data_IF_894567893556
#
_entry.id   IF_894567893556
#
_cell.length_a   1.000
_cell.length_b   1.000
_cell.length_c   1.000
_cell.angle_alpha   90.00
_cell.angle_beta   90.00
_cell.angle_gamma   90.00
#
_symmetry.space_group_name_H-M   'P 1'
#
loop_
_entity.id
_entity.type
_entity.pdbx_description
1 polymer ?
#
# COMPACT_ATOMS: atom_id res chain seq x y z
N UNK A 1 17.07 5.25 6.66
CA UNK A 1 15.40 5.44 5.79
C UNK A 1 15.64 5.82 5.01
N UNK A 2 15.08 5.17 3.90
CA UNK A 2 14.59 5.17 2.97
C UNK A 2 13.16 5.26 2.24
N UNK A 3 13.23 6.63 1.59
CA UNK A 3 11.58 6.97 1.13
C UNK A 3 11.71 6.98 -0.20
N UNK A 4 10.82 6.20 -0.40
CA UNK A 4 10.24 6.12 -1.80
C UNK A 4 9.08 6.94 -2.35
N UNK A 5 8.81 7.98 -3.33
CA UNK A 5 7.54 8.03 -3.74
C UNK A 5 6.77 7.39 -4.59
N UNK A 6 5.57 7.11 -3.97
CA UNK A 6 4.50 5.85 -4.85
C UNK A 6 4.84 5.88 -6.26
N UNK A 7 5.27 6.89 -6.80
CA UNK A 7 5.31 7.17 -8.52
C UNK A 7 6.25 6.46 -9.01
N UNK A 8 7.78 5.74 -8.08
CA UNK A 8 8.18 5.04 -8.78
C UNK A 8 8.65 3.57 -8.27
N UNK A 9 7.50 3.23 -6.93
CA UNK A 9 7.70 1.94 -6.37
C UNK A 9 6.15 1.89 -5.82
N UNK A 10 5.75 0.67 -5.77
CA UNK A 10 4.63 -0.04 -5.65
C UNK A 10 5.07 -0.79 -4.45
N UNK A 11 3.75 -1.49 -3.68
CA UNK A 11 3.98 -2.49 -2.20
C UNK A 11 4.79 -3.43 -3.15
N UNK A 12 4.97 -4.57 -4.47
CA UNK A 12 5.45 -5.49 -5.23
C UNK A 12 7.02 -4.98 -4.96
N UNK A 13 7.31 -3.97 -5.67
CA UNK A 13 8.32 -2.99 -6.02
C UNK A 13 9.33 -3.03 -4.50
N UNK A 14 8.75 -2.86 -3.34
CA UNK A 14 9.64 -2.77 -2.18
C UNK A 14 10.12 -4.00 -1.69
N UNK A 15 9.14 -5.14 -2.10
CA UNK A 15 9.40 -6.66 -2.16
C UNK A 15 10.87 -6.85 -3.08
N UNK A 16 11.04 -7.03 -4.27
CA UNK A 16 11.96 -6.82 -5.02
C UNK A 16 13.30 -6.20 -4.71
N UNK A 17 13.10 -4.69 -4.39
CA UNK A 17 14.31 -3.89 -3.83
C UNK A 17 14.89 -4.64 -2.56
N UNK A 18 13.71 -4.76 -1.70
CA UNK A 18 14.49 -5.58 -0.47
C UNK A 18 15.45 -6.82 -0.67
N UNK A 19 14.43 -7.42 -1.52
CA UNK A 19 15.39 -8.93 -1.76
C UNK A 19 16.89 -8.72 -2.56
N UNK A 20 17.08 -8.13 -3.49
CA UNK A 20 17.96 -7.45 -4.57
C UNK A 20 19.38 -6.81 -3.43
N UNK A 21 18.94 -5.99 -2.56
CA UNK A 21 19.50 -5.29 -1.96
C UNK A 21 19.85 -6.03 -0.72
N UNK A 22 19.51 -7.50 -0.07
CA UNK A 22 20.04 -8.86 0.55
C UNK A 22 20.97 -9.48 -0.29
N UNK A 23 20.78 -9.63 -1.39
CA UNK A 23 21.65 -10.34 -2.51
C UNK A 23 22.92 -9.50 -2.92
N UNK A 24 22.66 -8.42 -2.72
CA UNK A 24 24.15 -7.34 -3.19
C UNK A 24 25.05 -7.24 -2.16
N UNK A 25 23.96 -7.19 -0.38
CA UNK A 25 25.06 -7.16 0.18
C UNK A 25 25.88 -8.33 0.99
N UNK A 26 24.75 -9.37 0.77
CA UNK A 26 25.92 -10.70 0.93
C UNK A 26 27.27 -10.97 -0.04
N UNK A 27 26.66 -10.35 -1.16
CA UNK A 27 28.07 -10.32 -2.37
C UNK A 27 28.93 -9.67 -2.18
N UNK A 28 28.67 -8.36 -1.45
CA UNK A 28 29.85 -7.08 -0.89
C UNK A 28 30.48 -7.86 0.18
N UNK A 29 29.96 -8.45 1.31
CA UNK A 29 30.38 -8.75 2.46
C UNK A 29 31.18 -9.98 1.94
N UNK A 30 31.25 -11.12 1.41
CA UNK A 30 31.98 -12.19 0.98
C UNK A 30 32.80 -12.36 0.11
N UNK A 31 32.85 -11.11 -0.93
CA UNK A 31 33.62 -10.56 -1.70
C UNK A 31 33.21 -11.30 -2.84
N UNK A 32 32.21 -12.12 -3.71
CA UNK A 32 31.49 -12.82 -4.14
C UNK A 32 30.87 -11.83 -5.76
N UNK A 33 31.66 -10.74 -5.79
CA UNK A 33 31.10 -9.87 -6.42
C UNK A 33 30.87 -10.25 -8.23
N UNK A 34 32.15 -11.33 -8.42
CA UNK A 34 32.12 -12.06 -9.33
C UNK A 34 30.95 -12.50 -10.27
N UNK A 35 29.76 -13.22 -9.35
CA UNK A 35 28.81 -13.83 -9.17
C UNK A 35 27.55 -12.64 -9.17
N UNK A 36 27.70 -11.78 -9.05
CA UNK A 36 26.64 -10.77 -9.16
C UNK A 36 25.39 -10.65 -10.86
N UNK A 37 26.50 -10.81 -11.77
CA UNK A 37 25.46 -11.19 -12.82
C UNK A 37 24.59 -12.61 -13.29
N UNK A 38 25.07 -13.59 -12.28
CA UNK A 38 24.25 -14.46 -12.28
C UNK A 38 23.26 -14.48 -11.42
N UNK A 39 23.69 -13.90 -10.18
CA UNK A 39 22.59 -13.64 -9.08
C UNK A 39 21.42 -12.89 -9.25
N UNK A 40 21.93 -11.92 -10.15
CA UNK A 40 20.93 -10.68 -10.93
C UNK A 40 21.03 -10.10 -12.03
N UNK A 41 20.19 -11.35 -12.95
CA UNK A 41 20.43 -11.10 -14.31
C UNK A 41 19.90 -9.56 -14.79
N UNK A 42 20.29 -9.15 -16.31
CA UNK A 42 20.12 -8.13 -16.81
C UNK A 42 18.18 -8.35 -16.59
N UNK A 43 17.74 -7.17 -16.48
CA UNK A 43 15.97 -7.50 -16.62
C UNK A 43 15.76 -7.02 -18.43
N UNK A 44 15.19 -8.13 -18.68
CA UNK A 44 14.49 -7.98 -20.45
C UNK A 44 13.94 -6.77 -20.70
N UNK A 45 13.39 -5.82 -19.87
CA UNK A 45 12.59 -4.36 -20.61
C UNK A 45 12.79 -3.69 -19.10
N UNK A 46 12.72 -2.68 -19.03
CA UNK A 46 12.05 -1.27 -18.23
C UNK A 46 11.42 -0.70 -18.05
N UNK A 47 10.86 0.16 -16.90
CA UNK A 47 9.99 0.57 -16.91
C UNK A 47 9.17 1.65 -18.10
N UNK A 48 10.41 2.28 -18.35
CA UNK A 48 9.94 2.94 -19.75
C UNK A 48 9.80 2.44 -20.73
N UNK A 49 9.95 0.91 -21.17
CA UNK A 49 9.63 0.27 -21.97
C UNK A 49 7.85 -0.25 -21.98
N UNK A 50 7.27 -0.42 -20.23
CA UNK A 50 5.88 -0.33 -19.77
C UNK A 50 5.30 0.75 -20.23
N UNK A 51 5.90 2.00 -19.82
CA UNK A 51 5.39 3.05 -20.39
C UNK A 51 4.91 3.41 -21.59
N UNK A 52 5.78 2.86 -22.05
CA UNK A 52 6.05 3.29 -23.66
C UNK A 52 5.22 2.06 -24.45
N UNK A 53 4.60 1.06 -24.17
CA UNK A 53 3.67 -0.39 -24.25
C UNK A 53 2.32 0.40 -24.05
N UNK A 54 2.18 0.80 -23.11
CA UNK A 54 0.37 0.96 -21.93
C UNK A 54 0.26 2.15 -22.82
N UNK A 55 0.98 3.60 -22.86
CA UNK A 55 0.69 4.61 -24.22
C UNK A 55 0.39 4.16 -25.28
N UNK A 56 1.45 3.30 -26.06
CA UNK A 56 0.42 2.67 -27.53
C UNK A 56 -0.60 1.64 -27.49
N UNK A 57 -0.98 0.63 -26.25
CA UNK A 57 -1.78 0.15 -25.87
C UNK A 57 -2.96 1.20 -25.49
N UNK A 58 -2.91 2.10 -25.00
CA UNK A 58 -4.19 3.27 -25.23
C UNK A 58 -4.85 3.78 -26.56
N UNK A 59 -3.94 3.56 -27.48
CA UNK A 59 -3.91 4.44 -28.11
C UNK A 59 -4.25 3.84 -29.38
N UNK A 60 -4.03 2.21 -29.30
CA UNK A 60 -3.99 1.23 -30.30
C UNK A 60 -5.44 1.04 -31.29
N UNK A 61 -5.58 0.76 -32.04
CA UNK A 61 -7.08 1.07 -33.30
C UNK A 61 -7.02 -0.37 -33.92
N UNK A 62 -7.83 -1.42 -33.70
CA UNK A 62 -8.25 -2.70 -33.65
C UNK A 62 -8.65 -3.23 -35.01
N UNK A 63 -8.19 -3.92 -35.44
CA UNK A 63 -8.25 -4.45 -36.88
C UNK A 63 -10.03 -4.26 -37.67
N UNK A 64 -10.71 -4.44 -36.08
CA UNK A 64 -12.18 -4.25 -36.46
C UNK A 64 -13.10 -3.17 -36.05
N UNK A 65 -12.31 -2.04 -36.15
CA UNK A 65 -12.79 -0.44 -35.46
C UNK A 65 -12.90 -0.62 -34.34
N UNK A 66 -12.75 -1.94 -33.42
CA UNK A 66 -12.63 -1.84 -31.71
C UNK A 66 -10.94 -1.95 -30.79
N UNK A 67 -11.10 -1.11 -30.56
CA UNK A 67 -9.49 -0.82 -29.83
C UNK A 67 -9.54 -1.65 -29.02
N UNK A 68 -8.44 -2.26 -28.50
CA UNK A 68 -8.80 -2.81 -26.96
C UNK A 68 -8.85 -1.77 -25.32
N UNK A 69 -8.93 -1.04 -25.77
CA UNK A 69 -9.75 0.16 -24.55
C UNK A 69 -11.28 0.17 -24.98
N UNK A 70 -11.26 0.02 -25.89
CA UNK A 70 -12.62 -0.13 -26.55
C UNK A 70 -13.72 -0.96 -25.67
N UNK A 71 -12.77 -2.18 -25.72
CA UNK A 71 -13.61 -3.85 -25.34
C UNK A 71 -13.26 -3.33 -23.62
N UNK A 72 -12.02 -2.64 -23.01
CA UNK A 72 -12.28 -2.44 -21.57
C UNK A 72 -13.15 -1.83 -21.20
N UNK A 73 -13.59 -0.50 -22.22
CA UNK A 73 -14.32 -0.01 -21.39
C UNK A 73 -15.86 0.25 -21.24
N UNK A 74 -16.14 -0.97 -22.46
CA UNK A 74 -18.04 -1.45 -23.12
C UNK A 74 -18.04 -2.48 -21.35
N UNK A 75 -16.69 -3.11 -20.72
CA UNK A 75 -17.18 -3.94 -19.59
C UNK A 75 -17.42 -3.02 -18.71
N UNK A 76 -16.53 -1.88 -18.31
CA UNK A 76 -16.76 -1.17 -17.17
C UNK A 76 -18.19 -0.12 -16.83
N UNK A 77 -18.38 0.70 -18.56
CA UNK A 77 -19.29 1.33 -18.37
C UNK A 77 -20.64 0.57 -17.89
N UNK A 78 -21.01 -0.47 -18.59
CA UNK A 78 -22.06 -1.59 -17.84
C UNK A 78 -22.12 -1.92 -16.49
N UNK A 79 -20.77 -2.68 -16.28
CA UNK A 79 -20.75 -2.96 -14.27
C UNK A 79 -21.13 -1.69 -13.60
N UNK A 80 -20.72 -0.59 -14.18
CA UNK A 80 -20.67 0.52 -13.37
C UNK A 80 -21.51 1.79 -13.89
N UNK A 81 -22.57 1.27 -14.49
CA UNK A 81 -24.31 2.08 -14.93
C UNK A 81 -24.45 2.48 -13.84
N UNK A 82 -24.99 3.48 -13.23
CA UNK A 82 -25.85 4.02 -12.03
C UNK A 82 -25.03 3.56 -11.09
N UNK A 83 -24.05 3.39 -10.67
CA UNK A 83 -23.18 2.97 -9.00
C UNK A 83 -23.61 4.21 -7.96
N UNK A 84 -24.37 3.29 -6.90
CA UNK A 84 -24.52 4.24 -5.72
C UNK A 84 -23.19 4.33 -5.58
N UNK A 85 -23.58 6.06 -4.24
CA UNK A 85 -22.21 6.07 -3.13
C UNK A 85 -22.77 4.92 -1.86
N UNK A 86 -21.67 4.68 -1.57
CA UNK A 86 -21.50 3.43 -0.18
C UNK A 86 -21.97 4.72 1.03
N UNK A 87 -22.67 4.65 1.96
CA UNK A 87 -23.54 5.89 2.88
C UNK A 87 -23.17 4.91 4.39
N UNK A 88 -21.93 4.80 4.30
CA UNK A 88 -21.41 4.31 6.17
C UNK A 88 -21.86 4.66 7.48
N UNK A 89 -22.83 3.95 8.35
CA UNK A 89 -23.30 4.85 9.46
C UNK A 89 -21.58 5.68 10.31
N UNK A 90 -21.69 6.86 10.62
CA UNK A 90 -20.91 8.03 10.50
C UNK A 90 -21.41 8.51 11.82
N UNK A 91 -20.59 8.93 12.80
CA UNK A 91 -20.40 9.44 13.75
C UNK A 91 -21.04 10.98 13.59
N UNK A 92 -20.74 11.75 12.24
CA UNK A 92 -19.84 12.65 11.70
C UNK A 92 -20.21 13.23 10.71
N UNK A 93 -20.90 14.44 10.87
CA UNK A 93 -21.25 14.94 8.97
C UNK A 93 -19.96 15.03 8.02
N UNK A 94 -19.90 14.27 6.63
CA UNK A 94 -18.86 14.38 5.99
C UNK A 94 -18.21 15.95 5.64
N UNK A 95 -16.85 16.37 6.49
CA UNK A 95 -16.11 17.78 5.99
C UNK A 95 -16.18 17.97 4.40
N UNK A 96 -16.64 18.98 3.58
CA UNK A 96 -16.21 19.73 1.99
C UNK A 96 -14.78 19.12 1.89
N UNK A 97 -13.69 19.01 2.73
CA UNK A 97 -12.36 18.66 2.83
C UNK A 97 -11.68 17.64 3.05
N UNK A 98 -11.60 17.07 2.84
CA UNK A 98 -10.68 15.24 3.59
C UNK A 98 -9.64 16.19 4.73
N UNK A 99 -9.54 15.66 5.82
CA UNK A 99 -8.53 15.71 6.81
C UNK A 99 -7.23 15.32 6.98
N UNK A 100 -7.85 13.44 5.95
CA UNK A 100 -7.16 12.46 5.84
C UNK A 100 -6.58 11.63 7.29
N UNK A 101 -6.70 12.15 8.14
CA UNK A 101 -6.86 11.82 9.55
C UNK A 101 -7.36 10.72 9.74
N UNK A 102 -6.49 9.42 10.36
CA UNK A 102 -7.15 7.80 10.35
C UNK A 102 -6.33 7.45 11.73
N UNK A 103 -7.18 6.13 11.72
CA UNK A 103 -7.16 5.52 12.79
C UNK A 103 -7.12 4.17 12.31
N UNK A 104 -5.97 3.21 13.02
CA UNK A 104 -6.00 1.86 12.76
C UNK A 104 -6.31 0.80 13.84
N UNK A 105 -7.21 -0.45 13.52
CA UNK A 105 -7.93 -1.12 14.35
C UNK A 105 -7.23 -2.42 14.00
N UNK A 106 -6.87 -3.22 15.02
CA UNK A 106 -6.17 -4.92 14.37
C UNK A 106 -7.26 -5.56 14.88
N UNK A 107 -7.36 -6.89 14.28
CA UNK A 107 -8.75 -7.82 14.76
C UNK A 107 -7.77 -9.06 14.17
N UNK A 108 -7.46 -10.16 14.97
CA UNK A 108 -6.89 -11.12 14.86
C UNK A 108 -7.96 -12.38 14.54
N UNK A 109 -7.93 -12.84 13.40
CA UNK A 109 -9.19 -14.27 13.14
C UNK A 109 -8.10 -15.17 13.71
N UNK A 110 -9.20 -16.40 14.86
CA UNK A 110 -8.57 -17.45 14.84
C UNK A 110 -7.95 -18.77 13.91
N UNK A 111 -6.83 -19.37 14.17
CA UNK A 111 -6.46 -20.67 13.35
C UNK A 111 -7.94 -21.18 12.83
N UNK A 112 -8.77 -21.82 13.58
CA UNK A 112 -9.77 -22.46 13.18
C UNK A 112 -10.69 -21.99 12.35
N UNK A 113 -10.65 -20.57 12.26
CA UNK A 113 -11.64 -20.34 11.55
C UNK A 113 -11.07 -19.76 10.31
N UNK A 114 -10.21 -19.33 10.07
CA UNK A 114 -8.93 -19.11 8.51
C UNK A 114 -9.04 -20.73 8.21
N UNK A 115 -8.83 -21.59 8.75
CA UNK A 115 -8.94 -23.27 8.20
C UNK A 115 -10.59 -23.84 7.52
N UNK A 116 -11.50 -22.70 8.28
CA UNK A 116 -12.56 -23.44 7.89
C UNK A 116 -13.17 -22.07 7.08
N UNK A 117 -12.83 -21.53 6.57
CA UNK A 117 -12.93 -20.40 5.05
C UNK A 117 -11.77 -20.88 4.36
N UNK A 118 -10.74 -21.29 4.28
CA UNK A 118 -9.94 -22.23 3.07
C UNK A 118 -10.61 -23.05 3.00
N UNK A 119 -11.63 -24.23 3.31
CA UNK A 119 -11.96 -25.24 3.20
C UNK A 119 -13.30 -25.13 2.74
N UNK A 120 -14.19 -23.91 2.90
CA UNK A 120 -15.41 -23.50 2.04
C UNK A 120 -14.97 -22.66 0.83
N UNK A 121 -13.49 -22.23 0.88
CA UNK A 121 -13.53 -21.82 -0.53
C UNK A 121 -12.95 -22.72 -1.86
N UNK A 122 -12.74 -24.09 -0.81
CA UNK A 122 -11.71 -25.07 -1.88
C UNK A 122 -13.31 -25.69 -2.07
N UNK A 123 -14.05 -25.44 -1.61
CA UNK A 123 -15.56 -26.55 -1.55
C UNK A 123 -16.30 -25.98 -2.82
N UNK A 124 -16.35 -24.36 -2.53
CA UNK A 124 -17.38 -23.61 -3.82
C UNK A 124 -16.38 -22.80 -4.99
N UNK A 125 -15.53 -23.66 -5.09
CA UNK A 125 -14.48 -23.03 -6.49
C UNK A 125 -14.10 -21.63 -6.14
N UNK A 126 -13.90 -21.16 -5.84
CA UNK A 126 -13.43 -19.87 -5.28
C UNK A 126 -12.17 -19.67 -4.48
N UNK A 127 -11.71 -18.22 -4.63
CA UNK A 127 -10.00 -18.01 -3.47
C UNK A 127 -10.58 -17.76 -2.47
N UNK A 128 -9.88 -17.44 -1.32
CA UNK A 128 -9.87 -16.93 0.38
C UNK A 128 -10.48 -15.69 -0.45
N UNK A 129 -9.58 -14.83 -1.05
CA UNK A 129 -10.29 -13.32 -1.92
C UNK A 129 -11.78 -13.19 -2.02
N UNK A 130 -11.87 -13.78 -2.30
CA UNK A 130 -13.80 -13.61 -2.70
C UNK A 130 -14.25 -14.61 -1.84
N UNK A 131 -13.90 -15.39 -1.24
CA UNK A 131 -14.86 -15.44 0.15
C UNK A 131 -14.57 -14.74 1.10
N UNK A 132 -13.92 -14.00 1.53
CA UNK A 132 -13.61 -12.53 2.27
C UNK A 132 -13.89 -11.61 1.72
N UNK A 133 -14.08 -11.04 0.37
CA UNK A 133 -14.62 -9.96 0.01
C UNK A 133 -16.60 -10.43 0.23
N UNK A 134 -17.05 -11.30 -0.30
CA UNK A 134 -18.58 -11.66 0.14
C UNK A 134 -18.83 -11.69 1.57
N UNK A 135 -17.85 -11.48 2.41
CA UNK A 135 -18.19 -11.82 4.27
C UNK A 135 -18.01 -10.32 4.27
N UNK A 136 -16.94 -9.36 3.50
CA UNK A 136 -17.05 -7.84 3.94
C UNK A 136 -18.33 -6.92 2.88
N UNK A 137 -18.99 -7.29 1.98
CA UNK A 137 -20.03 -6.96 1.41
C UNK A 137 -20.78 -6.96 2.16
N UNK A 138 -21.51 -8.18 2.58
CA UNK A 138 -22.18 -8.40 3.88
C UNK A 138 -22.35 -8.00 4.85
N UNK A 139 -21.41 -8.01 4.97
CA UNK A 139 -20.62 -6.85 6.86
C UNK A 139 -21.53 -5.25 6.11
N UNK A 140 -20.99 -4.83 4.97
CA UNK A 140 -21.91 -3.62 4.97
C UNK A 140 -22.85 -3.43 4.44
N UNK A 141 -23.34 -4.16 3.88
CA UNK A 141 -25.35 -4.20 3.91
C UNK A 141 -25.70 -4.15 4.90
N UNK A 142 -25.27 -5.24 6.11
CA UNK A 142 -25.86 -5.00 7.37
C UNK A 142 -25.69 -4.46 8.06
N UNK A 143 -24.88 -3.10 7.79
CA UNK A 143 -24.87 -1.85 7.97
C UNK A 143 -25.76 -0.83 7.79
N UNK A 144 -25.49 -0.64 5.96
CA UNK A 144 -25.77 0.74 5.53
C UNK A 144 -27.45 0.30 4.91
N UNK A 145 -27.61 -1.63 4.64
CA UNK A 145 -29.26 -1.81 4.31
C UNK A 145 -29.05 -1.52 2.83
N UNK A 146 -27.74 -1.08 2.22
CA UNK A 146 -27.87 -0.86 0.69
C UNK A 146 -27.22 -2.16 -0.26
N UNK A 147 -28.10 -2.82 -1.07
CA UNK A 147 -28.09 -3.96 -1.77
C UNK A 147 -27.00 -3.84 -2.96
N UNK A 148 -27.01 -2.48 -3.30
CA UNK A 148 -25.79 -2.00 -4.65
C UNK A 148 -24.37 -1.72 -3.68
N UNK A 149 -23.55 -2.57 -3.55
CA UNK A 149 -22.64 -2.71 -2.81
C UNK A 149 -21.34 -2.25 -3.53
N UNK A 150 -20.48 -1.23 -3.74
CA UNK A 150 -18.97 -0.78 -4.28
C UNK A 150 -17.74 -0.84 -3.71
N UNK A 151 -16.94 -2.02 -3.73
CA UNK A 151 -15.56 -1.83 -3.21
C UNK A 151 -14.32 -2.00 -4.04
N UNK A 152 -13.37 -0.81 -3.84
CA UNK A 152 -12.31 -0.92 -4.69
C UNK A 152 -11.48 -2.07 -3.89
N UNK A 153 -10.23 -2.41 -5.02
CA UNK A 153 -9.33 -3.28 -4.42
C UNK A 153 -8.11 -3.34 -5.18
N UNK A 154 -7.22 -2.81 -4.38
CA UNK A 154 -5.43 -2.79 -5.59
C UNK A 154 -5.38 -3.72 -5.91
N UNK A 155 -4.48 -4.29 -7.17
CA UNK A 155 -3.94 -5.26 -7.70
C UNK A 155 -2.85 -5.09 -8.09
N UNK A 156 -1.64 -5.81 -8.08
CA UNK A 156 -0.12 -5.89 -8.04
C UNK A 156 -0.17 -5.04 -9.97
N UNK A 157 -1.18 -5.71 -10.75
CA UNK A 157 -1.11 -5.76 -11.77
C UNK A 157 0.12 -6.30 -13.24
N UNK A 158 0.67 -7.44 -12.01
CA UNK A 158 1.75 -8.08 -13.19
C UNK A 158 1.55 -9.17 -13.57
N UNK A 159 1.19 -9.15 -14.15
CA UNK A 159 0.13 -10.56 -15.30
C UNK A 159 0.77 -10.81 -16.28
N UNK A 160 2.47 -10.41 -16.39
CA UNK A 160 3.16 -10.98 -17.50
C UNK A 160 4.46 -11.62 -16.53
N UNK A 161 5.67 -12.05 -16.98
CA UNK A 161 6.39 -12.40 -16.11
C UNK A 161 7.72 -11.65 -15.97
N UNK A 162 7.60 -10.74 -17.14
CA UNK A 162 8.94 -9.96 -17.92
C UNK A 162 9.02 -8.58 -16.53
N UNK A 163 7.33 -8.38 -15.71
CA UNK A 163 7.13 -6.99 -14.95
C UNK A 163 7.36 -7.53 -13.86
N UNK A 164 7.40 -8.74 -13.37
CA UNK A 164 7.46 -9.50 -11.67
C UNK A 164 8.89 -9.04 -10.88
N UNK A 165 9.99 -8.88 -12.11
CA UNK A 165 11.49 -8.56 -11.21
C UNK A 165 11.46 -6.84 -11.49
N UNK A 166 10.82 -6.03 -12.25
CA UNK A 166 11.27 -4.68 -11.96
C UNK A 166 10.16 -3.74 -11.29
N UNK A 167 11.20 -2.48 -10.52
CA UNK A 167 10.72 -1.37 -9.78
C UNK A 167 10.21 -0.24 -10.26
N UNK A 168 8.96 -0.40 -10.18
CA UNK A 168 8.11 0.84 -11.08
C UNK A 168 6.68 0.47 -9.92
N UNK A 169 5.68 1.72 -10.59
CA UNK A 169 4.38 1.78 -10.19
C UNK A 169 3.40 1.38 -11.24
N UNK A 170 2.95 -0.29 -10.70
CA UNK A 170 2.02 -1.31 -11.04
C UNK A 170 0.60 -1.71 -11.21
N UNK A 171 1.02 -0.96 -9.91
CA UNK A 171 -0.71 -1.34 -9.00
C UNK A 171 -1.59 -0.41 -9.81
N UNK A 172 -2.51 -1.09 -9.77
CA UNK A 172 -3.76 -0.81 -10.51
C UNK A 172 -4.82 -0.95 -9.56
N UNK A 173 -6.38 0.02 -9.70
CA UNK A 173 -7.48 -0.38 -8.66
C UNK A 173 -8.71 -0.91 -9.33
N UNK A 174 -9.65 -1.81 -8.76
CA UNK A 174 -10.70 -2.52 -9.44
C UNK A 174 -11.63 -1.88 -8.70
N UNK A 175 -12.57 -2.33 -9.56
CA UNK A 175 -13.78 -1.16 -8.79
C UNK A 175 -14.95 -2.62 -8.49
N UNK A 176 -14.91 -3.96 -7.51
CA UNK A 176 -15.99 -4.73 -7.31
C UNK A 176 -17.10 -4.66 -6.90
N UNK A 177 -18.42 -4.38 -7.86
CA UNK A 177 -19.53 -3.99 -7.54
C UNK A 177 -20.01 -5.36 -7.35
N UNK A 178 -21.09 -5.81 -6.25
CA UNK A 178 -22.29 -6.20 -6.16
C UNK A 178 -23.19 -6.39 -5.60
N UNK A 179 -24.23 -6.74 -6.31
CA UNK A 179 -25.41 -6.84 -6.08
C UNK A 179 -26.23 -7.54 -4.53
N UNK A 180 -26.11 -7.32 -3.81
CA UNK A 180 -27.24 -8.20 -2.41
C UNK A 180 -28.81 -7.93 -2.57
N UNK A 181 -29.32 -7.21 -3.75
CA UNK A 181 -30.84 -7.62 -3.95
C UNK A 181 -31.57 -8.91 -3.81
N UNK A 182 -32.56 -8.79 -3.11
CA UNK A 182 -33.28 -10.40 -3.19
C UNK A 182 -33.14 -11.14 -1.51
N UNK A 183 -32.04 -10.42 -1.09
CA UNK A 183 -31.84 -11.42 0.55
C UNK A 183 -31.35 -12.57 0.06
N UNK A 184 -29.91 -12.77 -1.05
CA UNK A 184 -29.07 -13.80 -1.34
C UNK A 184 -28.07 -14.93 -0.10
N UNK A 185 -28.50 -16.30 -0.20
CA UNK A 185 -27.55 -17.03 0.49
C UNK A 185 -26.49 -16.81 0.47
N UNK A 186 -25.31 -16.91 1.59
CA UNK A 186 -24.21 -16.58 1.11
C UNK A 186 -23.50 -16.97 -0.13
N UNK A 187 -23.65 -18.62 -0.29
CA UNK A 187 -23.33 -19.01 -1.61
C UNK A 187 -23.74 -18.32 -2.71
N UNK A 188 -24.97 -18.17 -2.79
CA UNK A 188 -25.28 -17.67 -3.88
C UNK A 188 -24.56 -15.80 -3.96
N UNK A 189 -24.46 -15.33 -3.20
CA UNK A 189 -23.48 -13.63 -3.20
C UNK A 189 -22.44 -14.22 -3.16
N UNK A 190 -22.05 -15.57 -3.05
CA UNK A 190 -20.51 -15.78 -3.11
C UNK A 190 -19.82 -16.05 -4.89
N UNK A 191 -20.83 -17.06 -5.99
CA UNK A 191 -21.07 -16.84 -6.82
C UNK A 191 -21.14 -15.59 -7.59
N UNK A 192 -21.92 -14.44 -7.17
CA UNK A 192 -21.90 -13.03 -7.67
C UNK A 192 -20.87 -12.37 -7.46
N UNK A 193 -19.84 -12.60 -6.42
CA UNK A 193 -18.80 -11.72 -6.13
C UNK A 193 -17.37 -12.64 -6.97
N UNK A 194 -17.77 -14.27 -7.01
CA UNK A 194 -16.42 -14.85 -8.35
C UNK A 194 -16.85 -14.00 -9.76
N UNK A 195 -17.98 -14.05 -9.81
CA UNK A 195 -18.27 -13.56 -11.53
C UNK A 195 -18.02 -12.29 -11.80
N UNK A 196 -17.92 -11.38 -10.74
CA UNK A 196 -17.68 -9.82 -10.96
C UNK A 196 -16.38 -9.88 -10.76
N UNK A 197 -15.45 -10.66 -9.91
CA UNK A 197 -13.99 -10.42 -9.52
C UNK A 197 -13.49 -10.66 -11.21
N UNK A 198 -14.34 -12.29 -11.42
CA UNK A 198 -13.43 -12.74 -12.42
C UNK A 198 -13.25 -12.04 -14.32
N UNK A 199 -14.74 -11.37 -13.63
CA UNK A 199 -14.95 -10.29 -14.84
C UNK A 199 -14.00 -9.29 -14.90
N UNK A 200 -13.88 -8.80 -13.31
CA UNK A 200 -12.89 -7.44 -13.15
C UNK A 200 -11.43 -7.90 -13.39
N UNK A 201 -10.74 -9.24 -13.14
CA UNK A 201 -9.72 -9.49 -13.42
C UNK A 201 -8.98 -9.65 -15.03
N UNK A 202 -9.89 -9.91 -16.02
CA UNK A 202 -10.23 -9.72 -17.77
C UNK A 202 -10.10 -8.42 -18.17
N UNK A 203 -10.34 -7.68 -16.88
CA UNK A 203 -10.37 -6.53 -17.78
C UNK A 203 -9.41 -5.17 -16.52
N UNK A 204 -8.74 -5.78 -16.18
CA UNK A 204 -7.94 -4.91 -15.50
C UNK A 204 -6.54 -4.14 -15.94
N UNK A 205 -6.15 -4.37 -17.01
CA UNK A 205 -5.46 -3.68 -17.87
C UNK A 205 -5.61 -2.23 -18.25
N UNK A 206 -6.94 -1.62 -18.07
CA UNK A 206 -7.32 -0.37 -18.27
C UNK A 206 -7.16 0.59 -16.68
N UNK A 207 -6.22 1.53 -16.74
CA UNK A 207 -6.01 2.27 -15.66
C UNK A 207 -7.05 2.83 -14.79
N UNK A 208 -6.91 2.68 -13.83
CA UNK A 208 -8.15 3.38 -13.02
C UNK A 208 -8.54 5.09 -12.81
N UNK A 209 -7.77 5.68 -13.44
CA UNK A 209 -7.38 7.01 -13.39
C UNK A 209 -8.16 7.36 -14.52
N UNK A 210 -8.17 6.14 -15.75
CA UNK A 210 -8.71 6.71 -17.13
C UNK A 210 -9.95 6.22 -17.60
N UNK A 211 -10.34 5.11 -16.15
CA UNK A 211 -11.50 5.05 -16.41
C UNK A 211 -12.43 5.64 -15.54
N UNK A 212 -11.75 6.62 -14.12
CA UNK A 212 -12.68 7.78 -13.90
C UNK A 212 -12.42 8.78 -14.59
N UNK A 213 -11.62 9.33 -15.50
CA UNK A 213 -11.66 10.22 -16.97
C UNK A 213 -12.82 9.98 -18.07
N UNK A 214 -13.31 8.73 -18.38
CA UNK A 214 -14.40 8.34 -19.30
C UNK A 214 -15.48 8.21 -18.58
N UNK A 215 -15.51 8.10 -17.50
CA UNK A 215 -16.98 7.94 -16.79
C UNK A 215 -17.42 8.85 -16.35
N UNK A 216 -16.85 10.06 -15.85
CA UNK A 216 -17.53 11.22 -15.62
C UNK A 216 -18.03 11.42 -14.55
N UNK A 217 -17.65 10.16 -13.45
CA UNK A 217 -18.59 10.29 -11.98
C UNK A 217 -18.68 11.95 -11.69
N UNK A 218 -19.62 12.22 -11.05
CA UNK A 218 -19.96 13.27 -10.41
C UNK A 218 -18.80 13.63 -9.25
N UNK A 219 -18.47 15.12 -9.28
CA UNK A 219 -17.08 15.52 -8.66
C UNK A 219 -17.31 15.83 -7.23
N UNK A 220 -17.30 15.30 -6.52
CA UNK A 220 -17.15 15.34 -5.34
C UNK A 220 -15.69 15.14 -4.79
N UNK A 221 -15.25 16.34 -4.21
CA UNK A 221 -13.99 16.48 -3.45
C UNK A 221 -13.67 15.80 -2.39
N UNK A 222 -14.93 15.82 -1.63
CA UNK A 222 -14.96 15.16 0.34
C UNK A 222 -14.79 13.52 -0.55
N UNK A 223 -14.65 12.53 -1.48
CA UNK A 223 -14.71 11.27 -1.71
C UNK A 223 -13.65 11.14 -2.91
N UNK A 224 -13.69 9.09 -2.63
CA UNK A 224 -12.78 8.75 -3.35
C UNK A 224 -13.85 8.75 -4.87
N UNK A 225 -13.43 8.90 -6.02
CA UNK A 225 -13.98 8.43 -7.12
C UNK A 225 -14.66 6.75 -7.35
N UNK A 226 -16.28 6.73 -7.36
CA UNK A 226 -16.45 5.33 -7.90
C UNK A 226 -16.48 4.57 -6.48
N UNK A 227 -16.09 4.44 -5.52
CA UNK A 227 -15.72 3.70 -4.07
C UNK A 227 -15.30 4.40 -3.04
N UNK A 228 -15.65 3.92 -1.93
CA UNK A 228 -15.43 4.86 -0.64
C UNK A 228 -14.92 3.45 0.36
N UNK A 229 -14.84 2.24 -0.15
CA UNK A 229 -14.23 1.42 0.97
C UNK A 229 -13.36 0.54 0.03
N UNK A 230 -11.93 0.62 0.61
CA UNK A 230 -11.32 -0.80 -0.02
C UNK A 230 -11.13 -2.18 0.59
N UNK A 231 -10.75 -3.35 -0.24
CA UNK A 231 -11.12 -4.45 0.36
C UNK A 231 -9.58 -5.01 -0.19
N UNK A 232 -8.54 -5.49 0.48
CA UNK A 232 -7.21 -5.97 0.37
C UNK A 232 -6.81 -7.52 1.05
N UNK A 233 -6.53 -8.51 0.11
CA UNK A 233 -5.66 -9.67 0.58
C UNK A 233 -4.47 -9.42 0.51
N UNK A 234 -3.10 -9.21 1.48
CA UNK A 234 -1.96 -9.26 1.28
C UNK A 234 -1.48 -10.86 1.60
N UNK A 235 -1.46 -11.56 0.31
CA UNK A 235 -0.85 -12.92 0.60
C UNK A 235 0.34 -12.89 0.43
N UNK A 236 1.38 -11.75 0.11
CA UNK A 236 2.77 -11.71 -0.39
C UNK A 236 3.42 -12.06 0.47
N UNK A 237 4.12 -13.18 0.74
CA UNK A 237 5.42 -13.17 1.93
C UNK A 237 6.57 -12.19 1.71
N UNK A 238 6.49 -11.37 2.90
CA UNK A 238 7.91 -10.29 3.15
C UNK A 238 9.13 -11.32 3.68
N UNK A 239 9.94 -11.83 2.60
CA UNK A 239 10.75 -12.55 3.19
C UNK A 239 11.57 -11.62 4.31
N UNK A 240 12.12 -12.35 4.91
CA UNK A 240 12.95 -11.31 5.96
C UNK A 240 14.22 -11.62 5.44
N UNK A 241 14.64 -10.53 5.22
CA UNK A 241 15.83 -10.05 5.06
C UNK A 241 17.17 -10.76 5.51
N UNK A 242 18.10 -11.06 5.15
CA UNK A 242 18.97 -11.89 5.96
C UNK A 242 20.35 -11.20 5.34
N UNK A 243 20.74 -10.75 6.36
CA UNK A 243 22.56 -9.39 6.13
C UNK A 243 23.32 -10.30 6.94
N UNK A 244 24.27 -10.77 6.37
CA UNK A 244 25.71 -11.12 7.32
C UNK A 244 25.96 -10.56 8.18
N UNK A 245 26.21 -10.68 9.28
CA UNK A 245 26.27 -9.66 10.95
C UNK A 245 25.21 -8.54 10.87
N UNK A 246 24.28 -8.93 10.30
CA UNK A 246 23.13 -7.76 10.95
C UNK A 246 21.48 -8.66 11.27
N UNK A 247 21.11 -8.24 12.52
CA UNK A 247 19.27 -8.73 12.55
C UNK A 247 18.61 -7.46 12.61
N UNK A 248 17.87 -7.63 11.31
CA UNK A 248 17.07 -6.67 10.95
C UNK A 248 15.29 -7.17 11.27
N UNK A 249 15.25 -5.70 12.06
CA UNK A 249 13.45 -5.92 12.77
C UNK A 249 12.67 -5.07 11.86
N UNK A 250 11.54 -4.69 11.35
CA UNK A 250 10.70 -3.82 10.50
C UNK A 250 10.84 -3.08 11.64
N UNK A 251 10.80 -1.42 11.40
CA UNK A 251 10.94 -0.68 12.17
C UNK A 251 9.01 -0.41 11.49
N UNK A 252 8.05 -0.38 12.83
CA UNK A 252 6.49 -0.01 12.16
C UNK A 252 6.42 1.50 12.01
N UNK A 253 5.91 2.72 11.53
CA UNK A 253 5.26 3.97 11.32
C UNK A 253 4.01 3.84 11.20
N UNK A 254 3.68 4.28 12.37
CA UNK A 254 2.08 4.26 12.68
C UNK A 254 1.48 5.49 11.99
N UNK A 255 1.32 5.41 10.47
CA UNK A 255 0.50 6.52 9.68
C UNK A 255 -0.67 6.24 10.58
N UNK A 256 -1.06 7.86 11.15
CA UNK A 256 -2.23 7.96 10.97
C UNK A 256 -3.36 8.77 10.43
N UNK A 257 -2.37 8.07 8.84
CA UNK A 257 -3.59 8.74 7.76
C UNK A 257 -4.45 7.67 7.16
N UNK A 258 -5.94 8.01 6.63
CA UNK A 258 -6.61 7.37 6.03
C UNK A 258 -6.55 7.65 4.35
N UNK A 259 -6.50 7.17 3.54
CA UNK A 259 -7.34 7.67 1.85
C UNK A 259 -8.59 7.63 1.72
N UNK A 260 -9.28 7.03 2.38
CA UNK A 260 -10.56 6.39 1.82
C UNK A 260 -11.07 6.68 3.40
N UNK A 261 -12.58 6.32 3.23
CA UNK A 261 -13.44 5.98 4.61
C UNK A 261 -13.25 4.73 5.57
N UNK A 262 -13.43 3.79 4.57
CA UNK A 262 -13.04 2.22 5.19
C UNK A 262 -11.60 1.74 4.97
N UNK A 263 -10.61 1.42 5.02
CA UNK A 263 -10.30 0.34 4.45
C UNK A 263 -9.82 -1.07 5.09
N UNK A 264 -10.20 -1.88 4.38
CA UNK A 264 -10.46 -3.09 5.39
C UNK A 264 -8.43 -4.00 4.72
N UNK A 265 -8.19 -4.27 5.55
CA UNK A 265 -7.06 -5.17 4.89
C UNK A 265 -7.16 -6.65 5.87
N UNK A 266 -6.72 -7.44 5.11
CA UNK A 266 -6.06 -9.05 5.83
C UNK A 266 -4.98 -9.34 5.56
N UNK A 267 -4.24 -10.15 6.39
CA UNK A 267 -2.64 -10.15 6.19
C UNK A 267 -2.84 -11.83 6.63
N UNK A 268 -2.66 -12.42 5.67
CA UNK A 268 -1.97 -13.99 5.79
C UNK A 268 -0.19 -14.17 6.56
N UNK A 269 -0.38 -15.07 7.75
CA UNK A 269 0.90 -15.09 8.26
C UNK A 269 1.46 -14.17 8.57
N UNK A 270 1.42 -13.12 8.98
CA UNK A 270 1.60 -12.16 10.37
C UNK A 270 1.49 -11.94 11.75
N UNK A 271 1.52 -13.56 12.15
CA UNK A 271 1.65 -13.85 13.76
C UNK A 271 2.48 -13.04 14.52
N UNK A 272 3.73 -12.88 13.51
CA UNK A 272 5.19 -12.50 14.23
C UNK A 272 5.10 -11.09 14.60
N UNK A 273 4.66 -10.63 13.02
CA UNK A 273 4.83 -9.01 13.02
C UNK A 273 3.88 -8.23 13.65
N UNK A 274 2.23 -8.84 13.26
CA UNK A 274 1.50 -8.24 13.97
C UNK A 274 1.66 -8.46 15.78
N UNK A 275 2.08 -9.58 16.68
CA UNK A 275 2.31 -9.67 17.57
C UNK A 275 3.76 -8.89 18.33
N UNK A 276 4.42 -8.26 17.28
CA UNK A 276 5.78 -7.08 17.38
C UNK A 276 4.78 -6.33 17.25
N UNK A 277 4.28 -5.72 16.67
CA UNK A 277 3.42 -4.31 17.16
C UNK A 277 2.34 -4.14 17.81
N UNK A 278 1.66 -5.47 18.21
CA UNK A 278 0.89 -5.11 19.59
C UNK A 278 1.51 -5.83 20.67
N UNK A 279 2.77 -6.08 20.57
CA UNK A 279 3.70 -5.82 22.17
C UNK A 279 5.34 -5.37 22.01
N UNK A 280 5.28 -3.92 21.26
CA UNK A 280 6.22 -3.22 20.96
C UNK A 280 5.90 -2.25 22.38
N UNK A 281 6.85 -2.39 23.54
CA UNK A 281 7.12 -1.46 24.66
C UNK A 281 8.12 -0.95 23.85
N UNK A 282 8.14 0.33 23.81
CA UNK A 282 9.46 0.71 23.20
C UNK A 282 10.39 1.10 24.63
N UNK A 283 11.44 0.24 24.45
CA UNK A 283 12.34 0.73 25.58
C UNK A 283 13.30 1.70 25.36
N UNK A 284 13.63 1.74 26.56
CA UNK A 284 13.92 3.32 27.01
C UNK A 284 15.84 2.78 26.28
N UNK A 285 16.47 4.36 25.66
CA UNK A 285 17.27 3.74 24.72
C UNK A 285 17.99 4.94 25.86
N UNK A 286 19.60 3.63 26.02
CA UNK A 286 20.26 4.20 27.28
C UNK A 286 21.69 5.63 27.26
N UNK A 287 21.25 6.21 26.03
CA UNK A 287 22.11 7.36 25.49
C UNK A 287 21.67 8.14 24.95
N UNK A 288 21.97 9.34 24.76
CA UNK A 288 21.48 10.42 24.21
C UNK A 288 20.77 10.58 22.67
N UNK A 289 19.70 10.98 22.39
CA UNK A 289 19.49 10.95 20.70
C UNK A 289 19.72 12.43 20.61
N UNK A 290 19.86 12.43 19.36
CA UNK A 290 20.17 13.56 18.26
C UNK A 290 19.15 13.70 17.31
N UNK A 291 18.27 14.79 17.80
CA UNK A 291 16.58 14.89 16.62
C UNK A 291 17.32 16.08 16.03
N UNK A 292 17.40 16.17 14.67
CA UNK A 292 17.65 16.95 13.52
C UNK A 292 16.12 17.18 13.12
N UNK A 293 15.46 18.46 12.59
CA UNK A 293 14.58 19.25 13.03
C UNK A 293 13.85 20.22 12.05
N UNK A 294 13.77 20.21 11.39
CA UNK A 294 13.14 21.96 10.57
C UNK A 294 12.19 22.93 11.27
N UNK A 295 12.60 23.78 10.67
CA UNK A 295 11.65 25.15 11.41
C UNK A 295 10.01 25.26 10.85
N UNK A 296 10.48 24.91 9.70
CA UNK A 296 8.77 24.76 9.00
C UNK A 296 8.28 23.52 8.78
N UNK A 297 7.18 23.45 9.99
CA UNK A 297 6.29 21.57 9.96
C UNK A 297 5.25 22.49 8.93
N UNK A 298 5.21 21.92 8.02
CA UNK A 298 3.78 21.81 6.88
C UNK A 298 2.46 21.30 7.26
N UNK A 299 2.90 20.73 9.11
CA UNK A 299 1.14 20.12 9.30
C UNK A 299 1.53 19.34 10.87
N UNK A 300 0.59 19.35 12.34
CA UNK A 300 0.69 19.22 13.26
C UNK A 300 1.91 18.70 14.20
N UNK A 301 2.08 19.16 15.16
CA UNK A 301 2.25 19.22 16.21
C UNK A 301 3.45 20.57 16.84
N UNK A 302 2.82 21.37 17.42
CA UNK A 302 3.05 22.66 17.91
C UNK A 302 3.25 22.49 19.11
N UNK A 303 3.65 21.44 20.16
CA UNK A 303 3.55 21.39 21.34
C UNK A 303 4.70 20.93 21.66
N UNK A 304 5.33 20.08 21.41
CA UNK A 304 6.88 19.01 22.05
C UNK A 304 7.89 18.99 21.17
N UNK A 305 8.75 19.91 21.23
CA UNK A 305 10.19 19.52 20.44
C UNK A 305 10.54 18.62 20.33
N UNK A 306 10.56 17.58 21.24
CA UNK A 306 11.58 16.19 20.66
C UNK A 306 10.23 14.88 20.49
N UNK A 307 9.19 15.13 20.23
CA UNK A 307 8.16 14.57 19.46
C UNK A 307 8.29 13.17 20.24
N UNK A 308 7.88 13.21 21.87
CA UNK A 308 8.34 12.01 22.43
C UNK A 308 8.90 11.34 22.98
N UNK A 309 10.37 11.41 21.95
CA UNK A 309 11.75 11.26 22.03
C UNK A 309 12.48 11.25 23.47
N UNK A 310 11.99 12.48 24.16
CA UNK A 310 12.80 12.74 25.23
C UNK A 310 12.54 11.57 26.40
N UNK A 311 11.04 10.81 26.46
CA UNK A 311 10.14 9.85 26.95
C UNK A 311 11.48 8.39 26.91
N UNK A 312 11.82 8.61 26.04
CA UNK A 312 12.95 7.37 25.72
C UNK A 312 14.24 7.18 25.73
N UNK A 313 15.00 8.79 25.98
CA UNK A 313 16.27 8.53 26.06
C UNK A 313 16.65 9.27 27.33
N UNK A 314 17.55 7.91 27.88
CA UNK A 314 17.96 7.97 29.48
C UNK A 314 19.07 9.44 29.92
N UNK A 315 19.61 9.90 28.52
CA UNK A 315 20.54 11.00 28.46
C UNK A 315 19.96 12.22 27.85
N UNK A 316 19.10 12.04 27.70
CA UNK A 316 17.86 13.02 26.80
C UNK A 316 17.90 13.44 25.58
N UNK A 317 17.22 14.18 24.73
CA UNK A 317 17.27 14.60 23.09
C UNK A 317 18.10 15.71 22.92
N UNK A 318 19.35 15.98 22.00
CA UNK A 318 19.53 17.20 21.71
C UNK A 318 19.12 17.28 20.15
N UNK A 319 18.59 18.77 20.52
CA UNK A 319 17.52 19.20 18.93
C UNK A 319 18.31 19.83 18.26
N UNK A 320 18.50 19.57 16.85
CA UNK A 320 19.63 20.34 15.90
C UNK A 320 18.54 20.49 14.67
N UNK A 321 18.55 21.88 15.08
CA UNK A 321 18.03 23.10 13.65
C UNK A 321 18.19 23.09 12.64
N UNK A 322 17.42 22.21 11.33
CA UNK A 322 18.22 22.44 10.32
C UNK A 322 16.95 23.05 9.38
N UNK A 323 18.10 24.41 8.45
CA UNK A 323 16.82 25.07 7.52
C UNK A 323 16.54 24.61 6.54
N UNK A 324 15.00 25.20 6.21
CA UNK A 324 14.63 24.25 5.06
C UNK A 324 13.19 23.72 5.97
N UNK A 325 12.97 22.68 5.16
CA UNK A 325 11.83 22.08 5.69
C UNK A 325 12.30 20.42 5.02
N UNK A 326 10.69 19.41 5.71
CA UNK A 326 11.38 17.45 5.38
C UNK A 326 12.19 17.45 4.02
N UNK A 327 11.44 17.98 2.87
CA UNK A 327 11.99 17.94 1.40
C UNK A 327 13.51 18.62 0.89
N UNK A 328 13.40 19.57 1.37
CA UNK A 328 14.34 20.70 1.03
C UNK A 328 16.12 20.45 1.66
N UNK A 329 15.76 19.75 3.07
CA UNK A 329 17.08 20.01 3.75
C UNK A 329 17.72 19.09 3.66
N UNK A 330 17.16 17.96 2.44
CA UNK A 330 18.43 16.72 1.97
C UNK A 330 18.99 17.29 0.81
N UNK A 331 18.84 18.60 0.30
CA UNK A 331 19.24 19.26 -0.99
C UNK A 331 19.85 20.41 -0.23
N UNK A 332 21.19 20.98 -1.54
CA UNK A 332 21.51 21.76 -1.92
C UNK A 332 20.82 23.54 -1.31
N UNK A 333 20.98 24.25 -0.38
CA UNK A 333 22.52 24.90 0.35
C UNK A 333 22.40 24.08 1.63
N UNK A 334 21.44 23.08 2.12
CA UNK A 334 20.42 23.12 3.54
C UNK A 334 21.31 21.92 3.68
N UNK A 335 21.61 21.21 2.90
CA UNK A 335 22.22 19.47 2.89
C UNK A 335 23.79 19.86 3.64
N UNK A 336 24.02 20.79 3.37
CA UNK A 336 25.84 21.20 4.25
C UNK A 336 25.60 21.49 5.58
N UNK A 337 24.72 21.79 5.80
CA UNK A 337 23.92 22.51 7.73
C UNK A 337 23.86 21.31 8.06
N UNK A 338 23.23 20.27 7.75
CA UNK A 338 22.47 18.86 8.51
C UNK A 338 23.72 18.14 8.08
N UNK A 339 24.94 18.07 7.36
CA UNK A 339 25.92 16.89 7.02
C UNK A 339 26.99 17.96 8.15
N UNK A 340 26.89 19.04 8.41
CA UNK A 340 27.90 20.11 9.18
C UNK A 340 27.48 19.53 10.57
N UNK A 341 25.80 19.49 10.94
CA UNK A 341 25.81 19.23 12.84
C UNK A 341 26.17 17.65 12.67
N UNK A 342 25.58 16.84 12.03
CA UNK A 342 25.47 15.15 11.75
C UNK A 342 27.13 15.23 11.86
N UNK A 343 28.16 15.60 11.60
CA UNK A 343 29.52 15.36 11.29
C UNK A 343 30.31 15.71 13.06
N UNK A 344 29.91 16.80 13.47
CA UNK A 344 29.71 17.75 14.72
C UNK A 344 29.00 16.38 16.26
N UNK A 345 28.12 15.63 15.63
CA UNK A 345 27.47 14.70 16.44
C UNK A 345 28.47 13.37 16.20
N UNK A 346 28.99 13.08 15.47
CA UNK A 346 29.72 11.41 14.80
C UNK A 346 31.16 12.01 15.68
N UNK A 347 31.88 13.24 15.37
CA UNK A 347 32.58 13.39 16.21
C UNK A 347 33.06 13.44 17.79
N UNK A 348 31.80 14.44 18.48
CA UNK A 348 31.76 14.04 19.94
C UNK A 348 31.17 12.86 20.51
N UNK A 349 30.54 12.10 19.46
CA UNK A 349 30.32 10.76 19.84
C UNK A 349 31.83 9.57 20.16
N UNK A 350 32.45 9.87 19.01
CA UNK A 350 33.73 8.93 18.89
C UNK A 350 35.06 9.72 19.64
N UNK A 351 34.69 10.93 20.25
CA UNK A 351 35.69 11.49 21.52
C UNK A 351 35.12 10.74 23.05
N UNK A 352 33.88 10.41 22.96
CA UNK A 352 33.13 9.94 24.69
C UNK A 352 33.83 8.41 24.77
N UNK A 353 34.44 7.42 23.69
CA UNK A 353 34.96 6.85 23.95
C UNK A 353 36.52 6.63 25.06
#
# INVERSE_FOLDING_TARGET
MLNLHHIVADGWSIGVLIRELGVLYKAFVEDKRCLMSTLLPELPIQYADFAQWQREWLQAVGENGCSPLQTQLAYWQKQLDGISVLNLPTDRVRPAVPTYKGAKQFLELPHSLTQALEALSYQEDVTLFMTMLAAFQTLLYRYTQQEDIVVGSAIANRNRSELEGLIGFFVNSLVLRSDLSGNPTFQELLNRVREVTLGAYSHQDLPFEKLVEELHPERDLSRHPLFQVVFSLQNTPIEALELPGLKLSLFDFDSKIAKLDLEFHLWRDLETNSQAVLKYVPQVYPKRINLFRTKVQLNVAEGEPSMGWDQLAVRGTEIHHIPGNHLTMLRKPHIQVLAAQLRGCIEKTQTLK
#
